data_IF_266118103898
#
_entry.id   IF_266118103898
#
_cell.length_a   1.000
_cell.length_b   1.000
_cell.length_c   1.000
_cell.angle_alpha   90.00
_cell.angle_beta   90.00
_cell.angle_gamma   90.00
#
_symmetry.space_group_name_H-M   'P 1'
#
loop_
_entity.id
_entity.type
_entity.pdbx_description
1 polymer ?
#
# COMPACT_ATOMS: atom_id res chain seq x y z
N UNK A 1 9.62 -4.16 -9.56
CA UNK A 1 8.95 -3.20 -8.29
C UNK A 1 9.00 -3.97 -7.05
N UNK A 2 8.60 -4.93 -6.92
CA UNK A 2 7.96 -5.64 -5.64
C UNK A 2 9.85 -5.98 -4.77
N UNK A 3 10.57 -6.23 -5.44
CA UNK A 3 11.87 -6.64 -5.22
C UNK A 3 12.79 -5.22 -4.36
N UNK A 4 12.51 -4.25 -5.62
CA UNK A 4 13.05 -3.23 -5.02
C UNK A 4 12.43 -2.31 -3.74
N UNK A 5 10.70 -2.53 -3.76
CA UNK A 5 10.20 -2.12 -2.38
C UNK A 5 10.97 -2.79 -1.29
N UNK A 6 10.83 -4.11 -1.35
CA UNK A 6 11.16 -4.88 -0.39
C UNK A 6 12.54 -4.44 0.05
N UNK A 7 13.66 -3.84 -0.82
CA UNK A 7 14.98 -3.52 -0.40
C UNK A 7 15.17 -2.32 0.11
N UNK A 8 14.10 -1.23 -0.21
CA UNK A 8 13.64 -0.18 0.17
C UNK A 8 13.56 -0.38 1.80
N UNK A 9 12.54 -1.38 1.84
CA UNK A 9 11.57 -1.22 3.20
C UNK A 9 13.13 -2.01 4.30
N UNK A 10 13.79 -3.17 4.15
CA UNK A 10 15.10 -3.47 4.85
C UNK A 10 15.48 -2.37 5.36
N UNK A 11 16.01 -1.49 4.61
CA UNK A 11 17.04 -0.17 5.27
C UNK A 11 16.11 1.19 5.46
N UNK A 12 15.20 1.25 5.83
CA UNK A 12 14.17 2.12 6.25
C UNK A 12 14.33 2.08 7.98
N UNK A 13 14.91 2.88 8.59
CA UNK A 13 14.64 3.31 10.36
C UNK A 13 13.64 4.03 10.13
N UNK A 14 13.63 3.65 11.63
CA UNK A 14 12.09 4.70 12.23
C UNK A 14 12.31 6.27 11.78
N UNK A 15 13.28 7.24 12.27
CA UNK A 15 13.56 8.15 11.56
C UNK A 15 13.33 8.36 10.34
N UNK A 16 13.65 7.92 9.29
CA UNK A 16 13.07 7.92 7.77
C UNK A 16 11.91 8.01 8.01
N UNK A 17 11.08 7.54 8.91
CA UNK A 17 9.31 7.61 8.88
C UNK A 17 9.09 9.19 8.62
N UNK A 18 9.84 9.98 9.40
CA UNK A 18 9.41 11.01 9.53
C UNK A 18 9.95 12.68 8.88
N UNK A 19 10.46 11.92 8.00
CA UNK A 19 11.07 12.52 6.60
C UNK A 19 10.37 13.06 5.57
N UNK A 20 9.96 14.26 6.16
CA UNK A 20 8.92 15.46 4.88
C UNK A 20 8.96 14.90 3.34
N UNK A 21 8.15 14.71 2.55
CA UNK A 21 8.49 14.42 0.78
C UNK A 21 7.84 15.13 0.62
N UNK A 22 8.34 16.46 -0.67
CA UNK A 22 8.08 16.94 -1.36
C UNK A 22 7.08 17.02 -2.33
N UNK A 23 6.14 16.70 -2.26
CA UNK A 23 4.60 16.49 -2.44
C UNK A 23 3.62 17.47 -1.96
N UNK A 24 4.07 18.89 -2.89
CA UNK A 24 2.88 20.00 -2.64
C UNK A 24 1.41 19.97 -3.15
N UNK A 25 1.45 18.89 -4.04
CA UNK A 25 -0.12 18.77 -3.67
C UNK A 25 -1.25 18.27 -2.26
N UNK A 26 -0.12 18.63 -1.53
CA UNK A 26 -0.96 17.90 -0.14
C UNK A 26 -0.60 18.71 0.97
N UNK A 27 -1.69 19.15 1.43
CA UNK A 27 -1.66 19.82 2.69
C UNK A 27 -2.24 18.88 3.80
N UNK A 28 -1.47 18.88 5.30
CA UNK A 28 0.34 18.96 5.21
C UNK A 28 0.91 18.11 4.07
N UNK A 29 1.97 18.20 3.83
CA UNK A 29 2.79 17.41 3.05
C UNK A 29 3.54 16.92 3.62
N UNK A 30 2.90 15.19 3.37
CA UNK A 30 2.77 13.80 3.71
C UNK A 30 4.65 13.30 4.16
N UNK A 31 4.97 12.86 5.05
CA UNK A 31 6.21 11.93 5.74
C UNK A 31 6.32 10.61 5.03
N UNK A 32 7.56 10.21 4.80
CA UNK A 32 7.58 8.46 4.17
C UNK A 32 6.69 7.86 4.85
N UNK A 33 6.37 7.75 6.08
CA UNK A 33 5.97 6.87 7.21
C UNK A 33 3.96 7.06 6.41
N UNK A 34 3.51 8.53 5.91
CA UNK A 34 2.31 8.63 6.02
C UNK A 34 2.06 7.76 4.30
N UNK A 35 3.21 8.25 3.69
CA UNK A 35 3.22 7.42 2.27
C UNK A 35 2.69 6.23 1.71
N UNK A 36 3.98 5.41 3.24
CA UNK A 36 4.23 4.01 3.20
C UNK A 36 2.61 3.31 3.69
N UNK A 37 1.76 3.87 4.60
CA UNK A 37 0.86 3.78 4.92
C UNK A 37 -0.26 3.45 3.52
N UNK A 38 0.36 4.63 3.03
CA UNK A 38 -1.01 5.29 1.79
C UNK A 38 -1.03 4.07 0.95
N UNK A 39 0.21 3.78 0.54
CA UNK A 39 0.50 2.80 -0.67
C UNK A 39 0.18 1.20 -0.13
N UNK A 40 0.31 0.57 1.31
CA UNK A 40 -0.81 -0.66 1.80
C UNK A 40 -2.09 -0.34 1.67
N UNK A 41 -2.74 0.47 1.96
CA UNK A 41 -4.43 1.31 1.43
C UNK A 41 -4.52 0.99 0.44
N UNK A 42 -3.92 1.48 -0.60
CA UNK A 42 -4.00 1.38 -1.94
C UNK A 42 -4.09 -0.06 -2.45
N UNK A 43 -2.66 -0.95 -2.04
CA UNK A 43 -2.97 -2.36 -1.93
C UNK A 43 -3.97 -2.92 -1.56
N UNK A 44 -4.44 -3.08 -0.79
CA UNK A 44 -5.20 -3.40 0.29
C UNK A 44 -6.77 -3.25 -0.35
N UNK A 45 -7.17 -2.44 -1.08
CA UNK A 45 -8.32 -1.84 -1.64
C UNK A 45 -8.27 -2.16 -3.34
N UNK A 46 -7.84 -2.36 -3.70
CA UNK A 46 -6.98 -3.18 -4.70
C UNK A 46 -7.33 -4.85 -4.33
N UNK A 47 -6.73 -5.44 -3.75
CA UNK A 47 -6.71 -6.69 -3.33
C UNK A 47 -8.26 -6.75 -3.03
N UNK A 48 -9.14 -6.24 -2.55
CA UNK A 48 -10.39 -6.32 -1.97
C UNK A 48 -11.60 -6.50 -3.40
N UNK A 49 -11.01 -4.90 -4.21
CA UNK A 49 -11.56 -4.91 -5.47
C UNK A 49 -11.29 -6.20 -6.64
N UNK A 50 -10.56 -6.73 -6.71
CA UNK A 50 -10.33 -8.04 -7.14
C UNK A 50 -11.16 -9.47 -6.78
N UNK A 51 -11.21 -9.43 -5.48
CA UNK A 51 -11.65 -10.54 -4.46
C UNK A 51 -13.22 -10.21 -4.92
N UNK A 52 -13.45 -9.04 -4.91
CA UNK A 52 -15.47 -8.93 -5.36
C UNK A 52 -15.43 -9.36 -6.59
N UNK A 53 -14.64 -9.20 -7.74
CA UNK A 53 -15.25 -9.10 -8.94
C UNK A 53 -14.60 -10.54 -8.88
N UNK A 54 -14.02 -11.27 -8.51
CA UNK A 54 -13.30 -13.14 -8.33
C UNK A 54 -14.86 -13.74 -7.95
N UNK A 55 -15.34 -12.89 -6.54
CA UNK A 55 -16.62 -14.08 -6.22
C UNK A 55 -17.43 -13.36 -6.76
N UNK A 56 -17.85 -12.40 -7.31
CA UNK A 56 -18.84 -12.17 -8.23
C UNK A 56 -18.89 -13.26 -9.54
N UNK A 57 -17.71 -13.38 -10.14
CA UNK A 57 -17.72 -14.03 -11.46
C UNK A 57 -17.61 -15.94 -11.12
N UNK A 58 -17.04 -16.19 -9.62
CA UNK A 58 -16.82 -17.65 -9.85
C UNK A 58 -18.06 -18.03 -8.84
N UNK A 59 -18.59 -17.42 -7.94
CA UNK A 59 -19.62 -17.91 -7.13
C UNK A 59 -18.95 -17.82 -5.93
N UNK A 60 -19.56 -18.56 -4.54
CA UNK A 60 -19.29 -19.07 -3.64
C UNK A 60 -18.95 -20.04 -3.60
N UNK A 61 -17.49 -20.10 -2.66
CA UNK A 61 -16.25 -20.99 -2.99
C UNK A 61 -15.32 -21.16 -3.72
N UNK A 62 -15.11 -19.49 -4.29
CA UNK A 62 -13.84 -19.22 -5.07
C UNK A 62 -12.41 -19.35 -4.22
N UNK A 63 -12.45 -18.66 -3.17
CA UNK A 63 -11.70 -18.48 -1.85
C UNK A 63 -11.32 -19.45 -1.23
N UNK A 64 -10.62 -20.54 -1.15
CA UNK A 64 -10.20 -21.76 -0.15
C UNK A 64 -9.81 -21.26 1.38
N UNK A 65 -10.79 -20.39 2.05
CA UNK A 65 -9.80 -20.31 3.48
C UNK A 65 -9.79 -21.86 4.51
#
# INVERSE_FOLDING_TARGET
VYERSKTYLAGVSPKDLDRVLDEPQYDPMPTVGVRLVSVVSDNTQHAGQIGYLRGYHAGFGWQSF
#
